data_IF_434657694345
#
_entry.id   IF_434657694345
#
_cell.length_a   1.000
_cell.length_b   1.000
_cell.length_c   1.000
_cell.angle_alpha   90.00
_cell.angle_beta   90.00
_cell.angle_gamma   90.00
#
_symmetry.space_group_name_H-M   'P 1'
#
loop_
_entity.id
_entity.type
_entity.pdbx_description
1 polymer ?
#
# COMPACT_ATOMS: atom_id res chain seq x y z
N UNK A 1 -6.46 15.47 24.84
CA UNK A 1 -6.48 14.39 23.61
C UNK A 1 -6.16 14.83 22.31
N UNK A 2 -4.87 14.64 21.80
CA UNK A 2 -4.45 14.15 20.59
C UNK A 2 -5.35 13.55 19.90
N UNK A 3 -5.39 14.93 19.03
CA UNK A 3 -5.94 14.02 17.50
C UNK A 3 -5.25 13.82 16.99
N UNK A 4 -5.69 12.13 16.88
CA UNK A 4 -5.30 11.28 15.47
C UNK A 4 -5.34 11.42 14.33
N UNK A 5 -3.69 11.89 14.33
CA UNK A 5 -3.21 11.92 12.72
C UNK A 5 -4.18 11.19 11.54
N UNK A 6 -4.67 11.71 10.54
CA UNK A 6 -5.20 10.86 10.18
C UNK A 6 -4.08 9.66 9.46
N UNK A 7 -4.85 8.33 9.30
CA UNK A 7 -4.04 6.96 9.21
C UNK A 7 -2.58 7.49 7.90
N UNK A 8 -3.39 8.26 7.00
CA UNK A 8 -3.16 8.37 5.96
C UNK A 8 -1.45 9.21 5.98
N UNK A 9 -1.50 10.06 6.84
CA UNK A 9 -0.23 10.64 7.00
C UNK A 9 0.89 10.14 7.58
N UNK A 10 1.03 8.82 8.40
CA UNK A 10 1.82 8.18 9.01
C UNK A 10 1.77 7.02 7.74
N UNK A 11 1.35 6.31 6.89
CA UNK A 11 1.09 6.00 5.64
C UNK A 11 2.36 6.17 4.53
N UNK A 12 2.02 7.58 4.19
CA UNK A 12 2.70 8.26 2.98
C UNK A 12 4.31 8.17 3.74
N UNK A 13 4.54 8.68 4.53
CA UNK A 13 5.81 8.54 5.46
C UNK A 13 6.38 7.61 4.92
N UNK A 14 6.20 6.41 5.24
CA UNK A 14 6.35 5.23 5.22
C UNK A 14 6.69 4.61 3.62
N UNK A 15 6.03 5.01 3.19
CA UNK A 15 6.01 4.91 1.61
C UNK A 15 6.96 5.30 1.10
N UNK A 16 7.10 6.86 1.19
CA UNK A 16 9.25 7.19 0.85
C UNK A 16 10.18 6.89 1.85
N UNK A 17 9.90 6.68 3.22
CA UNK A 17 10.88 6.25 4.35
C UNK A 17 11.68 4.89 3.00
N UNK A 18 10.06 3.63 2.72
CA UNK A 18 11.02 2.54 2.07
C UNK A 18 11.45 2.52 0.51
N UNK A 19 11.42 3.76 -0.35
CA UNK A 19 11.78 4.04 -1.50
C UNK A 19 13.38 4.65 -1.24
N UNK A 20 13.77 5.56 -0.24
CA UNK A 20 14.80 5.82 0.26
C UNK A 20 15.39 4.57 0.99
N UNK A 21 14.84 3.60 1.73
CA UNK A 21 15.82 2.45 1.70
C UNK A 21 15.86 1.52 0.92
N UNK A 22 15.26 1.34 0.24
CA UNK A 22 15.57 0.78 -1.05
C UNK A 22 16.52 0.65 -1.78
N UNK A 23 17.27 2.48 -2.09
CA UNK A 23 17.53 2.47 -2.84
C UNK A 23 19.00 2.94 -1.90
N UNK A 24 19.30 2.62 -0.64
CA UNK A 24 20.45 3.18 0.15
C UNK A 24 21.05 2.20 0.92
N UNK A 25 19.67 1.49 1.74
CA UNK A 25 20.25 1.15 2.24
C UNK A 25 19.10 -0.54 3.06
N UNK A 26 18.79 -1.63 2.08
CA UNK A 26 17.54 -2.55 1.95
C UNK A 26 17.79 -3.41 2.97
N UNK A 27 18.85 -3.29 3.87
CA UNK A 27 18.55 -4.11 4.96
C UNK A 27 18.91 -3.99 6.54
N UNK A 28 18.21 -4.57 7.35
CA UNK A 28 18.39 -4.17 8.70
C UNK A 28 17.65 -3.78 9.27
N UNK A 29 17.41 -3.56 10.72
CA UNK A 29 16.35 -3.19 11.51
C UNK A 29 15.59 -2.66 11.03
N UNK A 30 15.58 -1.08 10.46
CA UNK A 30 15.13 0.14 10.15
C UNK A 30 14.25 -0.46 9.21
N UNK A 31 15.20 -1.19 8.00
CA UNK A 31 14.14 -1.92 6.93
C UNK A 31 13.21 -2.60 7.10
N UNK A 32 13.72 -3.31 8.22
CA UNK A 32 12.62 -4.99 8.49
C UNK A 32 11.12 -4.23 9.02
N UNK A 33 11.37 -3.17 9.99
CA UNK A 33 10.40 -2.20 10.28
C UNK A 33 9.26 -1.26 9.51
N UNK A 34 9.85 -0.73 8.53
CA UNK A 34 9.29 -0.01 7.87
C UNK A 34 8.43 -1.43 6.73
N UNK A 35 9.06 -2.64 6.85
CA UNK A 35 8.32 -3.72 6.19
C UNK A 35 7.29 -4.05 6.73
N UNK A 36 7.31 -4.02 7.87
CA UNK A 36 6.49 -4.65 8.74
C UNK A 36 5.32 -3.78 8.65
N UNK A 37 5.80 -2.56 9.15
CA UNK A 37 4.45 -1.59 8.93
C UNK A 37 3.70 -1.51 7.57
N UNK A 38 4.56 -1.68 6.08
CA UNK A 38 4.11 -1.44 5.24
C UNK A 38 3.14 -2.89 4.91
N UNK A 39 3.50 -3.90 5.17
CA UNK A 39 2.27 -4.91 5.57
C UNK A 39 1.12 -5.06 5.85
N UNK A 40 1.19 -4.08 6.79
CA UNK A 40 0.18 -3.88 8.13
C UNK A 40 -0.61 -2.84 7.26
N UNK A 41 0.01 -2.03 6.43
CA UNK A 41 -0.69 -0.81 5.82
C UNK A 41 -1.55 -1.69 4.44
N UNK A 42 -0.60 -2.54 3.86
CA UNK A 42 -1.38 -3.35 2.65
C UNK A 42 -2.82 -3.99 3.30
N UNK A 43 -2.65 -4.79 5.16
CA UNK A 43 -3.73 -4.76 5.57
C UNK A 43 -4.81 -4.38 5.73
N UNK A 44 -4.62 -2.88 6.15
CA UNK A 44 -5.72 -2.13 6.72
C UNK A 44 -6.67 -1.70 5.28
N UNK A 45 -6.23 -1.75 3.59
CA UNK A 45 -6.30 -0.56 2.77
C UNK A 45 -7.02 -1.54 1.52
N UNK A 46 -6.47 -2.92 1.51
CA UNK A 46 -7.22 -3.98 1.00
C UNK A 46 -8.43 -4.20 0.44
N UNK A 47 -9.13 -4.39 1.14
CA UNK A 47 -10.82 -4.26 1.35
C UNK A 47 -11.32 -3.00 0.59
N UNK A 48 -10.96 -1.76 0.60
CA UNK A 48 -11.20 -0.50 0.45
C UNK A 48 -10.91 -0.40 -1.10
N UNK A 49 -10.00 -0.98 -1.03
CA UNK A 49 -9.11 -0.58 -2.23
C UNK A 49 -9.88 -1.69 -3.52
N UNK A 50 -10.52 -3.04 -2.76
CA UNK A 50 -11.05 -4.04 -3.87
C UNK A 50 -12.53 -3.16 -4.42
N UNK A 51 -13.35 -2.62 -3.15
CA UNK A 51 -14.71 -2.00 -3.39
C UNK A 51 -14.52 -1.10 -4.58
N UNK A 52 -13.51 -0.46 -4.38
CA UNK A 52 -13.02 0.66 -5.64
C UNK A 52 -13.13 -0.27 -7.05
N UNK A 53 -12.06 -0.74 -6.73
CA UNK A 53 -11.86 -1.80 -8.19
C UNK A 53 -13.27 -2.00 -8.49
N UNK A 54 -13.91 -2.97 -8.02
CA UNK A 54 -15.19 -3.84 -8.25
C UNK A 54 -16.07 -2.80 -9.07
N UNK A 55 -16.17 -1.50 -8.41
CA UNK A 55 -17.21 -0.25 -8.16
C UNK A 55 -16.47 0.32 -9.73
N UNK A 56 -15.77 0.29 -10.92
CA UNK A 56 -14.58 0.90 -11.45
C UNK A 56 -15.85 0.32 -13.11
N UNK A 57 -16.29 1.25 -13.62
CA UNK A 57 -17.32 1.29 -15.06
C UNK A 57 -16.25 0.93 -16.30
N UNK A 58 -15.62 1.45 -16.29
CA UNK A 58 -14.46 1.18 -17.40
C UNK A 58 -13.86 -0.60 -17.13
N UNK A 59 -13.57 -1.43 -18.40
CA UNK A 59 -13.25 -2.68 -17.76
C UNK A 59 -11.76 -2.70 -18.01
N UNK A 60 -11.45 -2.44 -18.67
CA UNK A 60 -9.83 -1.66 -18.42
C UNK A 60 -9.11 -1.09 -17.04
N UNK A 61 -9.88 -0.15 -16.77
CA UNK A 61 -9.22 0.52 -15.42
C UNK A 61 -9.68 -0.57 -14.51
N UNK A 62 -10.91 -1.27 -14.04
CA UNK A 62 -10.84 -2.17 -13.12
C UNK A 62 -10.23 -3.40 -13.25
N UNK A 63 -9.42 -4.23 -14.36
CA UNK A 63 -9.10 -4.90 -14.37
C UNK A 63 -7.89 -4.53 -14.01
N UNK A 64 -7.30 -4.18 -14.38
CA UNK A 64 -6.00 -2.91 -13.90
C UNK A 64 -5.66 -2.93 -12.12
N UNK A 65 -7.02 -2.21 -11.79
CA UNK A 65 -6.60 -2.14 -10.12
C UNK A 65 -7.23 -3.57 -9.57
N UNK A 66 -8.15 -4.22 -9.95
CA UNK A 66 -8.15 -5.61 -9.50
C UNK A 66 -6.70 -6.28 -9.51
N UNK A 67 -6.15 -6.24 -10.55
CA UNK A 67 -4.63 -7.46 -10.95
C UNK A 67 -3.83 -6.10 -9.58
N UNK A 68 -3.84 -4.92 -9.31
CA UNK A 68 -2.82 -4.77 -8.47
C UNK A 68 -3.46 -4.84 -7.22
N UNK A 69 -4.49 -5.39 -6.41
CA UNK A 69 -5.06 -5.36 -5.71
C UNK A 69 -4.68 -6.84 -5.21
N UNK A 70 -4.70 -7.35 -5.82
CA UNK A 70 -4.18 -8.95 -5.80
C UNK A 70 -2.93 -9.26 -6.09
N UNK A 71 -2.30 -8.71 -6.73
CA UNK A 71 -0.52 -8.29 -6.13
C UNK A 71 -0.41 -8.12 -5.09
N UNK A 72 -1.00 -6.90 -4.43
CA UNK A 72 -0.62 -6.76 -3.18
C UNK A 72 -0.72 -7.24 -1.90
N UNK A 73 -2.51 -8.02 -2.59
CA UNK A 73 -2.09 -8.56 -1.46
C UNK A 73 -1.59 -10.85 -1.68
N UNK A 74 -0.62 -10.87 -2.87
CA UNK A 74 0.73 -11.50 -2.27
C UNK A 74 1.89 -11.40 -1.94
N UNK A 75 2.09 -9.65 -2.08
CA UNK A 75 3.11 -9.10 -0.99
C UNK A 75 2.99 -9.84 0.24
N UNK A 76 1.99 -9.80 1.23
CA UNK A 76 1.86 -10.37 2.50
C UNK A 76 2.33 -11.89 2.78
N UNK A 77 2.25 -12.61 1.61
CA UNK A 77 2.55 -14.08 1.60
C UNK A 77 4.32 -13.81 1.15
N UNK A 78 4.40 -13.27 0.12
CA UNK A 78 5.63 -13.42 0.01
C UNK A 78 6.84 -12.29 0.82
N UNK A 79 7.67 -13.66 1.18
CA UNK A 79 8.79 -13.45 2.29
C UNK A 79 10.58 -13.49 1.97
N UNK A 80 10.75 -14.26 0.17
CA UNK A 80 11.37 -14.40 -0.34
C UNK A 80 11.58 -13.97 -1.50
N UNK A 81 13.29 -13.15 -1.25
CA UNK A 81 13.28 -12.66 -2.56
C UNK A 81 14.58 -11.60 -2.42
N UNK A 82 14.84 -10.33 -3.17
CA UNK A 82 15.30 -9.29 -3.06
C UNK A 82 15.20 -8.45 -2.05
N UNK A 83 15.63 -8.14 -0.68
CA UNK A 83 15.41 -6.84 0.23
C UNK A 83 14.72 -5.68 -0.34
N UNK A 84 15.90 -5.12 -1.37
CA UNK A 84 15.26 -3.78 -2.05
C UNK A 84 14.24 -3.93 -2.71
N UNK A 85 14.13 -4.69 -3.72
CA UNK A 85 13.05 -5.21 -4.72
C UNK A 85 11.69 -5.23 -3.39
N UNK A 86 11.53 -5.82 -2.71
CA UNK A 86 10.39 -5.79 -1.72
C UNK A 86 9.99 -4.73 -0.61
N UNK A 87 10.94 -4.34 -0.37
CA UNK A 87 11.07 -2.49 -0.51
C UNK A 87 10.07 -1.70 -1.02
N UNK A 88 10.34 -1.72 -1.86
CA UNK A 88 10.22 -0.77 -3.56
C UNK A 88 8.48 -1.42 -3.67
N UNK A 89 8.36 -2.80 -4.13
CA UNK A 89 6.64 -3.11 -4.08
C UNK A 89 5.96 -3.11 -3.06
N UNK A 90 6.29 -3.12 -2.02
CA UNK A 90 5.49 -2.68 -0.73
C UNK A 90 5.23 -1.23 -0.76
N UNK A 91 6.08 -0.35 -0.66
CA UNK A 91 5.83 1.28 -0.95
C UNK A 91 4.75 1.41 -1.97
N UNK A 92 5.40 1.06 -3.40
CA UNK A 92 4.39 0.97 -4.64
C UNK A 92 2.94 0.84 -4.24
N UNK A 93 2.69 -0.49 -3.62
CA UNK A 93 1.64 -1.30 -3.31
C UNK A 93 0.59 -0.06 -2.58
N UNK A 94 1.10 0.13 -1.08
CA UNK A 94 0.49 1.19 -0.30
C UNK A 94 0.30 2.20 -1.00
N UNK A 95 1.32 2.77 -1.42
CA UNK A 95 1.03 4.27 -2.32
C UNK A 95 -0.83 3.99 -3.35
N UNK A 96 -0.40 2.55 -4.41
CA UNK A 96 -1.74 2.14 -5.04
C UNK A 96 -3.21 2.45 -4.32
N UNK A 97 -2.67 1.19 -3.22
CA UNK A 97 -3.79 1.39 -2.22
C UNK A 97 -4.87 2.54 -1.43
N UNK A 98 -3.86 3.28 -1.06
CA UNK A 98 -4.27 4.62 -0.63
C UNK A 98 -4.97 5.19 -1.60
N UNK A 99 -4.11 5.40 -2.57
CA UNK A 99 -5.20 6.74 -4.08
C UNK A 99 -6.50 5.56 -3.95
N UNK A 100 -6.70 4.47 -4.45
CA UNK A 100 -7.94 3.53 -4.13
C UNK A 100 -9.09 4.06 -3.32
N UNK A 101 -8.69 3.59 -2.39
CA UNK A 101 -9.66 3.84 -0.54
C UNK A 101 -10.12 5.04 -0.86
N UNK A 102 -9.17 5.94 -0.76
CA UNK A 102 -9.50 7.79 -0.84
C UNK A 102 -10.65 7.78 -1.88
N UNK A 103 -10.74 7.30 -2.85
CA UNK A 103 -11.81 7.17 -3.40
C UNK A 103 -12.88 6.66 -3.39
N UNK A 104 -12.97 5.54 -2.76
CA UNK A 104 -14.23 5.07 -2.25
C UNK A 104 -14.62 5.85 -1.05
N UNK A 105 -13.92 6.65 -0.20
CA UNK A 105 -14.35 7.28 0.92
C UNK A 105 -14.66 8.94 0.55
N UNK A 106 -14.60 9.26 -0.43
CA UNK A 106 -14.93 10.13 -1.48
C UNK A 106 -16.06 10.06 -2.40
N UNK A 107 -16.96 8.83 -2.99
CA UNK A 107 -17.68 8.30 -2.87
C UNK A 107 -18.86 7.97 -1.86
N UNK A 108 -18.24 8.10 -0.93
CA UNK A 108 -19.40 7.95 0.55
C UNK A 108 -19.63 9.34 1.44
N UNK A 109 -18.93 10.32 0.64
CA UNK A 109 -19.04 11.60 1.40
C UNK A 109 -19.88 12.80 0.85
N UNK A 110 -20.96 12.52 -0.78
CA UNK A 110 -21.25 13.17 -1.60
C UNK A 110 -22.77 12.65 -1.91
#
# INVERSE_FOLDING_TARGET
MPEASPPWTGMGRDVDLALVLAQERPTGPTADEVRKRLRSHIGLLVDSAEEYAKGLADSRARDIAIATVEHAHGLLRDQDGDPAAMLRLLGKAVHHLMRYASQVQRRCTQ
#
